data_IF_684937150924
#
_entry.id   IF_684937150924
#
_cell.length_a   1.000
_cell.length_b   1.000
_cell.length_c   1.000
_cell.angle_alpha   90.00
_cell.angle_beta   90.00
_cell.angle_gamma   90.00
#
_symmetry.space_group_name_H-M   'P 1'
#
loop_
_entity.id
_entity.type
_entity.pdbx_description
1 polymer ?
#
# COMPACT_ATOMS: atom_id res chain seq x y z
N UNK A 1 44.02 -69.10 9.20
CA UNK A 1 43.02 -68.07 9.33
C UNK A 1 41.40 -68.37 8.40
N UNK A 2 40.78 -67.93 9.07
CA UNK A 2 39.33 -68.50 8.81
C UNK A 2 38.74 -67.33 7.89
N UNK A 3 38.59 -68.25 6.39
CA UNK A 3 37.85 -66.99 5.16
C UNK A 3 36.66 -66.58 5.27
N UNK A 4 35.73 -66.73 6.49
CA UNK A 4 34.41 -66.01 6.73
C UNK A 4 34.38 -64.60 7.51
N UNK A 5 35.90 -64.14 7.35
CA UNK A 5 35.86 -62.66 7.95
C UNK A 5 36.38 -61.64 6.63
N UNK A 6 36.48 -62.33 6.02
CA UNK A 6 37.10 -61.52 4.50
C UNK A 6 35.26 -60.83 3.91
N UNK A 7 34.56 -61.93 3.72
CA UNK A 7 33.09 -61.87 2.96
C UNK A 7 32.56 -60.90 4.09
N UNK A 8 32.80 -60.89 5.42
CA UNK A 8 31.86 -59.83 6.02
C UNK A 8 32.07 -58.03 5.70
N UNK A 9 33.36 -58.56 5.76
CA UNK A 9 33.68 -56.62 5.41
C UNK A 9 33.50 -55.93 4.08
N UNK A 10 33.00 -56.94 2.76
CA UNK A 10 32.91 -56.76 1.72
C UNK A 10 31.22 -56.10 1.53
N UNK A 11 30.74 -56.56 2.08
CA UNK A 11 29.22 -56.84 1.94
C UNK A 11 28.72 -55.81 3.17
N UNK A 12 29.03 -54.99 4.43
CA UNK A 12 29.34 -54.32 5.01
C UNK A 12 29.82 -52.72 4.28
N UNK A 13 30.71 -52.70 3.19
CA UNK A 13 31.32 -51.30 2.99
C UNK A 13 30.18 -51.17 1.32
N UNK A 14 29.38 -51.98 1.10
CA UNK A 14 28.38 -51.57 -0.18
C UNK A 14 27.21 -51.42 0.30
N UNK A 15 26.93 -52.24 1.49
CA UNK A 15 25.47 -51.26 2.27
C UNK A 15 25.96 -49.73 2.51
N UNK A 16 26.98 -49.67 2.56
CA UNK A 16 26.95 -48.21 3.33
C UNK A 16 27.78 -46.81 1.78
N UNK A 17 27.55 -47.96 1.21
CA UNK A 17 27.99 -46.65 -0.26
C UNK A 17 26.61 -46.53 -0.86
N UNK A 18 25.35 -47.25 -0.69
CA UNK A 18 24.28 -47.12 -1.41
C UNK A 18 23.36 -46.35 -0.51
N UNK A 19 23.84 -46.02 0.75
CA UNK A 19 22.84 -45.45 1.26
C UNK A 19 23.67 -43.72 1.68
N UNK A 20 24.58 -43.37 0.37
CA UNK A 20 25.09 -42.13 0.10
C UNK A 20 24.91 -41.50 -1.20
N UNK A 21 24.03 -41.84 -1.84
CA UNK A 21 23.91 -41.69 -3.11
C UNK A 21 22.22 -41.64 -2.93
N UNK A 22 21.78 -41.21 -2.24
CA UNK A 22 20.15 -41.26 -2.28
C UNK A 22 19.73 -39.89 -1.50
N UNK A 23 20.25 -39.06 -1.02
CA UNK A 23 19.94 -37.64 -0.74
C UNK A 23 20.13 -36.70 -1.47
N UNK A 24 20.72 -35.88 -2.47
CA UNK A 24 19.91 -34.45 -2.60
C UNK A 24 18.35 -33.91 -3.17
N UNK A 25 17.45 -34.66 -3.48
CA UNK A 25 16.62 -34.57 -4.03
C UNK A 25 15.39 -34.13 -2.71
N UNK A 26 15.35 -33.87 -1.83
CA UNK A 26 14.60 -33.70 -0.59
C UNK A 26 14.69 -32.32 0.39
N UNK A 27 15.79 -31.48 -0.50
CA UNK A 27 15.63 -29.91 -0.33
C UNK A 27 14.88 -29.08 -1.36
N UNK A 28 13.71 -30.14 -2.13
CA UNK A 28 12.85 -29.06 -3.06
C UNK A 28 11.94 -28.15 -1.92
N UNK A 29 12.36 -26.83 -1.60
CA UNK A 29 11.24 -25.64 -1.48
C UNK A 29 10.61 -26.42 -0.69
N UNK A 30 10.29 -26.74 0.67
CA UNK A 30 8.45 -26.57 1.24
C UNK A 30 8.05 -25.35 1.11
N UNK A 31 7.64 -25.04 -0.16
CA UNK A 31 6.84 -23.81 -0.26
C UNK A 31 5.70 -23.97 1.32
N UNK A 32 5.88 -22.82 2.27
CA UNK A 32 5.10 -22.81 3.39
C UNK A 32 3.23 -23.04 2.67
N UNK A 33 2.45 -23.71 3.36
CA UNK A 33 1.02 -24.13 2.61
C UNK A 33 0.39 -22.61 2.74
N UNK A 34 -0.22 -21.86 1.64
CA UNK A 34 -0.62 -21.01 1.70
C UNK A 34 -1.48 -20.66 3.45
N UNK A 35 -1.49 -18.72 3.76
CA UNK A 35 -1.92 -18.35 5.17
C UNK A 35 -3.31 -17.63 4.53
N UNK A 36 -4.03 -17.69 4.62
CA UNK A 36 -5.14 -16.15 4.45
C UNK A 36 -4.80 -15.03 5.97
N UNK A 37 -5.17 -14.18 5.64
CA UNK A 37 -4.87 -12.64 7.07
C UNK A 37 -5.76 -12.26 7.24
N UNK A 38 -5.98 -12.22 8.35
CA UNK A 38 -7.38 -11.01 9.07
C UNK A 38 -7.11 -9.46 8.29
N UNK A 39 -8.31 -9.19 8.12
CA UNK A 39 -8.42 -7.90 7.38
C UNK A 39 -9.15 -7.10 8.15
N UNK A 40 -8.83 -5.67 8.75
CA UNK A 40 -9.76 -4.42 9.02
C UNK A 40 -10.08 -3.70 8.07
N UNK A 41 -10.85 -3.42 7.53
CA UNK A 41 -11.40 -2.19 6.31
C UNK A 41 -12.50 -1.15 6.90
N UNK A 42 -12.24 -0.04 6.43
CA UNK A 42 -13.16 0.86 6.67
C UNK A 42 -14.08 1.78 5.50
N UNK A 43 -15.61 1.59 5.39
CA UNK A 43 -15.77 2.66 4.33
C UNK A 43 -17.14 3.56 4.83
N UNK A 44 -17.50 4.16 3.65
CA UNK A 44 -18.75 4.87 4.02
C UNK A 44 -19.93 4.46 3.34
N UNK A 45 -21.27 4.59 3.93
CA UNK A 45 -22.67 4.39 3.13
C UNK A 45 -22.99 4.47 1.94
N UNK A 46 -23.28 3.08 1.47
CA UNK A 46 -23.66 3.26 0.00
C UNK A 46 -21.89 3.27 -0.96
N UNK A 47 -21.00 3.67 -0.27
CA UNK A 47 -19.38 3.34 -1.18
C UNK A 47 -18.88 2.15 -0.95
N UNK A 48 -18.57 1.44 -2.15
CA UNK A 48 -18.21 0.20 -2.18
C UNK A 48 -16.66 0.50 -1.63
N UNK A 49 -15.97 -0.37 -1.28
CA UNK A 49 -14.42 -0.60 -0.93
C UNK A 49 -13.42 -2.09 -1.88
N UNK A 50 -12.99 -1.49 -2.46
CA UNK A 50 -12.06 -2.14 -2.95
C UNK A 50 -10.27 -2.63 -2.58
N UNK A 51 -10.19 -4.14 -2.40
CA UNK A 51 -8.89 -4.27 -1.77
C UNK A 51 -8.83 -5.36 -2.42
N UNK A 52 -7.07 -6.13 -2.02
CA UNK A 52 -6.58 -6.94 -2.07
C UNK A 52 -6.75 -7.99 -0.80
N UNK A 53 -7.01 -9.14 -0.90
CA UNK A 53 -6.95 -10.18 0.04
C UNK A 53 -4.90 -10.19 0.06
N UNK A 54 -5.58 -10.72 1.84
CA UNK A 54 -3.19 -10.62 2.34
C UNK A 54 -3.28 -12.39 2.16
N UNK A 55 -2.13 -12.48 2.26
CA UNK A 55 -1.73 -13.83 2.27
C UNK A 55 -0.14 -13.77 2.70
N UNK A 56 0.32 -14.72 3.16
CA UNK A 56 1.54 -15.30 3.76
C UNK A 56 1.95 -16.71 3.33
N UNK A 57 2.98 -17.53 2.59
CA UNK A 57 3.60 -18.26 1.96
C UNK A 57 2.82 -18.53 0.80
N UNK A 58 2.74 -19.80 0.10
CA UNK A 58 2.16 -20.22 -1.06
C UNK A 58 3.12 -20.00 -2.52
N UNK A 59 3.46 -20.31 -3.39
CA UNK A 59 4.27 -19.89 -4.67
C UNK A 59 2.82 -18.89 -5.11
N UNK A 60 3.16 -17.59 -4.45
CA UNK A 60 2.82 -16.59 -4.87
C UNK A 60 1.56 -16.07 -6.35
N UNK A 61 2.22 -16.82 -7.18
CA UNK A 61 1.61 -16.39 -8.57
C UNK A 61 0.29 -17.44 -9.09
N UNK A 62 0.17 -18.06 -8.04
CA UNK A 62 -1.29 -18.69 -8.80
C UNK A 62 -2.05 -19.28 -7.75
N UNK A 63 -2.39 -18.20 -6.69
CA UNK A 63 -3.49 -18.35 -5.82
C UNK A 63 -4.66 -18.05 -6.21
N UNK A 64 -5.44 -19.15 -5.59
CA UNK A 64 -7.24 -19.11 -6.14
C UNK A 64 -7.87 -18.21 -4.53
N UNK A 65 -9.24 -17.82 -4.26
CA UNK A 65 -9.25 -17.05 -3.79
C UNK A 65 -11.00 -17.46 -3.43
N UNK A 66 -11.52 -17.96 -2.34
CA UNK A 66 -12.87 -18.21 -2.03
C UNK A 66 -13.72 -17.61 -0.77
N UNK A 67 -15.13 -16.86 -0.83
CA UNK A 67 -15.63 -16.77 0.12
C UNK A 67 -16.17 -18.07 0.71
N UNK A 68 -15.81 -18.06 2.46
CA UNK A 68 -16.57 -19.30 2.80
C UNK A 68 -17.58 -19.15 3.13
N UNK A 69 -18.11 -17.68 4.28
CA UNK A 69 -19.13 -16.84 4.80
C UNK A 69 -19.34 -15.59 4.15
N UNK A 70 -20.23 -15.49 3.75
CA UNK A 70 -20.90 -14.05 2.77
C UNK A 70 -20.89 -12.98 3.79
N UNK A 71 -21.11 -11.44 3.66
CA UNK A 71 -21.42 -10.87 5.20
C UNK A 71 -22.74 -10.18 4.60
N UNK A 72 -23.42 -10.25 5.71
CA UNK A 72 -25.14 -9.85 6.23
C UNK A 72 -25.55 -8.78 5.51
N UNK A 73 -24.78 -7.71 5.16
CA UNK A 73 -25.37 -6.40 5.09
C UNK A 73 -24.07 -5.32 4.02
N UNK A 74 -23.90 -6.39 3.08
CA UNK A 74 -23.41 -5.89 1.90
C UNK A 74 -23.24 -7.06 1.03
N UNK A 75 -22.41 -7.09 -0.06
CA UNK A 75 -22.33 -8.31 -1.11
C UNK A 75 -20.47 -8.21 -1.26
N UNK A 76 -19.75 -9.52 -1.60
CA UNK A 76 -18.21 -9.41 -2.18
C UNK A 76 -18.41 -10.06 -3.17
N UNK A 77 -17.51 -9.25 -4.26
CA UNK A 77 -17.34 -9.84 -5.64
C UNK A 77 -15.52 -10.07 -6.00
N UNK A 78 -14.92 -11.02 -6.18
CA UNK A 78 -14.04 -11.59 -5.93
C UNK A 78 -13.16 -11.11 -7.91
N UNK A 79 -12.51 -10.75 -7.76
CA UNK A 79 -11.49 -10.26 -9.04
C UNK A 79 -9.71 -10.88 -8.83
N UNK A 80 -9.77 -12.50 -9.56
CA UNK A 80 -8.61 -13.18 -9.12
C UNK A 80 -8.36 -12.70 -7.58
N UNK A 81 -7.10 -11.87 -7.07
CA UNK A 81 -6.51 -11.55 -5.87
C UNK A 81 -6.68 -10.17 -5.44
N UNK A 82 -8.09 -9.74 -5.65
CA UNK A 82 -8.94 -8.45 -5.34
C UNK A 82 -10.59 -8.93 -5.09
N UNK A 83 -10.94 -8.13 -4.35
CA UNK A 83 -12.28 -7.87 -4.19
C UNK A 83 -12.64 -6.43 -3.67
N UNK A 84 -13.84 -6.51 -4.73
CA UNK A 84 -15.06 -5.27 -4.06
C UNK A 84 -15.90 -5.90 -3.16
N UNK A 85 -16.33 -5.18 -1.56
CA UNK A 85 -17.40 -5.11 -1.37
C UNK A 85 -18.11 -4.26 -1.22
N UNK A 86 -19.57 -4.22 -1.37
CA UNK A 86 -20.49 -3.31 -1.29
C UNK A 86 -21.46 -3.36 -0.63
N UNK A 87 -21.24 -2.33 0.10
CA UNK A 87 -22.59 -2.19 1.36
C UNK A 87 -24.03 -2.52 0.95
N UNK A 88 -24.91 -3.03 1.80
CA UNK A 88 -26.52 -3.16 0.95
C UNK A 88 -26.86 -1.10 1.23
N UNK A 89 -27.78 -0.55 0.90
CA UNK A 89 -28.47 0.73 0.62
C UNK A 89 -28.59 1.02 1.78
N UNK A 90 -28.36 2.19 2.30
CA UNK A 90 -28.17 2.68 3.74
C UNK A 90 -27.64 2.58 5.10
N UNK A 91 -27.22 1.00 4.59
CA UNK A 91 -27.00 0.16 6.04
C UNK A 91 -25.07 0.84 6.61
N UNK A 92 -25.40 1.15 7.76
CA UNK A 92 -24.23 1.79 8.37
C UNK A 92 -23.90 0.80 10.08
N UNK A 93 -22.69 0.79 10.24
CA UNK A 93 -22.31 -0.50 11.41
C UNK A 93 -21.33 -1.47 11.06
N UNK A 94 -21.20 -3.01 11.65
CA UNK A 94 -19.76 -3.89 11.61
C UNK A 94 -20.69 -4.68 10.23
N UNK A 95 -20.14 -5.22 9.38
CA UNK A 95 -20.32 -6.25 8.59
C UNK A 95 -19.25 -7.01 8.64
N UNK A 96 -19.35 -8.93 8.61
CA UNK A 96 -17.66 -9.49 8.40
C UNK A 96 -18.14 -10.58 7.11
N UNK A 97 -17.45 -10.77 6.56
CA UNK A 97 -17.25 -12.11 5.71
C UNK A 97 -16.00 -13.44 6.14
N UNK A 98 -15.71 -14.26 5.71
CA UNK A 98 -14.56 -15.25 5.84
C UNK A 98 -14.09 -15.50 4.47
N UNK A 99 -12.80 -15.69 4.41
CA UNK A 99 -12.34 -16.17 2.88
C UNK A 99 -11.35 -17.35 3.31
N UNK A 100 -10.57 -17.81 2.15
CA UNK A 100 -9.46 -18.81 2.24
C UNK A 100 -8.82 -18.57 1.16
N UNK A 101 -7.50 -19.27 0.90
CA UNK A 101 -6.71 -19.15 -0.45
C UNK A 101 -6.30 -20.22 -0.73
N UNK A 102 -6.02 -20.75 -1.95
CA UNK A 102 -5.54 -21.97 -2.17
C UNK A 102 -4.80 -22.08 -3.51
N UNK A 103 -3.64 -22.60 -3.12
CA UNK A 103 -2.11 -22.87 -4.15
C UNK A 103 -2.87 -23.46 -5.45
N UNK A 104 -1.65 -23.38 -6.04
CA UNK A 104 -2.01 -24.70 -7.46
C UNK A 104 -1.51 -26.04 -7.12
N UNK A 105 -1.21 -26.35 -5.97
CA UNK A 105 -1.49 -28.04 -5.29
C UNK A 105 -3.08 -28.29 -5.05
N UNK A 106 -3.51 -27.51 -4.76
CA UNK A 106 -4.85 -27.61 -4.17
C UNK A 106 -4.82 -27.26 -3.03
N UNK A 107 -3.76 -27.03 -1.99
CA UNK A 107 -3.30 -26.36 -0.47
C UNK A 107 -4.47 -25.69 -0.28
N UNK A 108 -5.47 -25.98 0.87
CA UNK A 108 -6.16 -24.90 1.23
C UNK A 108 -5.72 -24.32 2.34
N UNK A 109 -5.62 -22.56 2.73
CA UNK A 109 -5.48 -22.40 3.94
C UNK A 109 -6.36 -22.07 5.22
N UNK A 110 -5.91 -21.91 6.49
CA UNK A 110 -6.92 -21.32 7.21
C UNK A 110 -8.26 -20.83 6.86
N UNK A 111 -9.62 -20.42 7.58
CA UNK A 111 -10.33 -19.46 6.96
C UNK A 111 -9.76 -18.27 7.69
N UNK A 112 -10.05 -16.83 7.09
CA UNK A 112 -9.46 -15.53 7.33
C UNK A 112 -10.61 -14.69 7.33
N UNK A 113 -11.00 -13.69 8.69
CA UNK A 113 -12.27 -13.04 8.41
C UNK A 113 -11.83 -11.73 7.93
N UNK A 114 -12.41 -11.14 7.50
CA UNK A 114 -12.70 -9.55 7.02
C UNK A 114 -13.81 -9.39 8.01
N UNK A 115 -13.49 -7.90 8.98
CA UNK A 115 -13.93 -6.95 9.54
C UNK A 115 -14.11 -5.83 8.96
N UNK A 116 -15.15 -5.08 8.48
CA UNK A 116 -15.87 -4.08 7.86
C UNK A 116 -16.59 -3.09 8.59
N UNK A 117 -16.01 -1.98 8.54
CA UNK A 117 -16.30 -0.62 9.58
C UNK A 117 -17.29 -0.06 8.40
N UNK A 118 -19.02 0.36 8.18
CA UNK A 118 -19.55 1.20 7.38
C UNK A 118 -19.94 2.16 8.02
N UNK A 119 -19.41 3.78 8.03
CA UNK A 119 -19.71 4.81 8.78
C UNK A 119 -20.70 5.76 7.95
N UNK A 120 -20.94 6.33 8.85
CA UNK A 120 -22.05 7.91 7.76
C UNK A 120 -21.42 8.66 7.32
N UNK A 121 -21.62 9.07 5.94
CA UNK A 121 -20.95 10.39 5.95
C UNK A 121 -21.12 11.75 6.23
N UNK A 122 -20.37 12.27 6.75
CA UNK A 122 -20.63 14.07 7.68
C UNK A 122 -19.99 14.64 6.81
N UNK A 123 -19.02 15.09 6.43
CA UNK A 123 -18.71 15.59 5.36
C UNK A 123 -19.93 16.72 4.53
N UNK A 124 -21.14 15.84 3.88
CA UNK A 124 -21.98 16.28 3.25
C UNK A 124 -21.54 16.24 1.54
N UNK A 125 -20.32 15.68 1.25
CA UNK A 125 -20.04 15.40 0.00
C UNK A 125 -20.45 14.43 -0.55
N UNK A 126 -20.84 14.45 -1.99
CA UNK A 126 -21.26 12.87 -2.20
C UNK A 126 -20.78 13.43 -3.80
N UNK A 127 -19.57 12.97 -4.41
CA UNK A 127 -19.38 12.88 -5.41
C UNK A 127 -20.12 12.07 -6.87
N UNK A 128 -20.14 12.92 -7.87
CA UNK A 128 -20.92 12.44 -8.44
C UNK A 128 -19.90 11.10 -9.79
N UNK A 129 -18.64 11.48 -9.91
CA UNK A 129 -17.89 10.88 -10.76
C UNK A 129 -16.61 9.67 -10.22
N UNK A 130 -16.55 9.29 -8.83
CA UNK A 130 -15.89 8.29 -8.52
C UNK A 130 -16.48 6.74 -9.04
N UNK A 131 -17.26 6.89 -9.17
CA UNK A 131 -17.79 5.07 -9.34
C UNK A 131 -16.93 4.44 -10.45
N UNK A 132 -16.85 3.27 -10.19
CA UNK A 132 -16.18 2.80 -10.63
C UNK A 132 -14.25 3.09 -11.10
N UNK A 133 -14.17 4.19 -10.42
CA UNK A 133 -12.66 4.52 -10.15
C UNK A 133 -11.88 3.84 -9.11
N UNK A 134 -11.74 2.91 -8.20
CA UNK A 134 -11.00 2.19 -7.58
C UNK A 134 -10.55 2.86 -6.66
N UNK A 135 -11.36 4.65 -6.52
CA UNK A 135 -11.04 5.46 -5.53
C UNK A 135 -12.06 6.23 -4.72
N UNK A 136 -13.07 5.30 -4.73
CA UNK A 136 -14.19 6.17 -4.07
C UNK A 136 -14.76 6.39 -2.44
N UNK A 137 -14.08 5.27 -1.62
CA UNK A 137 -13.88 5.30 -0.31
C UNK A 137 -12.14 6.06 -0.14
N UNK A 138 -11.95 6.09 -0.56
CA UNK A 138 -10.51 7.20 -0.57
C UNK A 138 -10.76 8.60 -0.33
N UNK A 139 -11.27 8.94 -1.86
CA UNK A 139 -12.24 10.32 -2.27
C UNK A 139 -12.64 10.79 -0.84
N UNK A 140 -13.43 9.83 -0.91
CA UNK A 140 -14.56 10.53 0.97
C UNK A 140 -13.62 10.38 1.89
N UNK A 141 -13.21 9.72 2.00
CA UNK A 141 -11.89 9.77 3.40
C UNK A 141 -11.46 11.55 3.61
N UNK A 142 -11.09 11.70 2.24
CA UNK A 142 -10.25 12.95 1.81
C UNK A 142 -11.37 13.81 2.64
N UNK A 143 -12.11 13.77 1.86
CA UNK A 143 -13.40 15.13 2.21
C UNK A 143 -14.37 14.82 3.76
N UNK A 144 -14.11 13.80 4.26
CA UNK A 144 -14.21 13.65 5.60
C UNK A 144 -13.71 14.05 6.22
N UNK A 145 -12.41 13.88 6.08
CA UNK A 145 -10.73 14.42 7.03
C UNK A 145 -10.91 15.90 6.64
N UNK A 146 -11.66 16.80 5.74
CA UNK A 146 -11.67 18.08 5.62
C UNK A 146 -10.30 18.28 4.54
N UNK A 147 -9.79 17.36 3.78
CA UNK A 147 -8.51 17.71 3.48
C UNK A 147 -8.88 17.92 2.05
N UNK A 148 -9.41 17.35 1.10
CA UNK A 148 -10.11 18.14 -0.11
C UNK A 148 -11.18 17.51 -0.75
N UNK A 149 -12.06 17.92 -1.25
CA UNK A 149 -13.78 18.45 -1.39
C UNK A 149 -13.75 17.75 -2.96
N UNK A 150 -12.72 18.40 -3.50
CA UNK A 150 -13.05 18.39 -4.97
C UNK A 150 -13.97 19.80 -5.53
N UNK A 151 -14.15 19.92 -7.07
CA UNK A 151 -15.09 21.08 -7.72
C UNK A 151 -16.58 20.77 -7.16
N UNK A 152 -17.56 21.93 -7.01
CA UNK A 152 -18.70 21.90 -6.86
C UNK A 152 -19.31 22.38 -7.89
N UNK A 153 -19.88 22.27 -8.62
CA UNK A 153 -20.65 22.51 -10.19
C UNK A 153 -22.10 22.11 -9.81
N UNK A 154 -22.96 22.99 -9.92
CA UNK A 154 -24.58 22.99 -9.96
C UNK A 154 -25.03 22.44 -8.58
N UNK A 155 -24.44 22.46 -7.63
CA UNK A 155 -24.74 22.07 -6.18
C UNK A 155 -24.06 20.53 -6.63
N UNK A 156 -23.64 19.79 -7.02
CA UNK A 156 -22.81 18.42 -7.31
C UNK A 156 -21.49 18.71 -7.32
N UNK A 157 -20.78 17.76 -6.29
CA UNK A 157 -18.95 17.48 -6.18
C UNK A 157 -18.81 16.48 -7.44
N UNK A 158 -17.31 16.99 -7.67
CA UNK A 158 -16.77 15.97 -8.61
C UNK A 158 -15.42 16.22 -8.14
N UNK A 159 -14.93 14.93 -7.95
CA UNK A 159 -13.23 14.28 -7.80
C UNK A 159 -12.71 14.74 -8.64
N UNK A 160 -13.15 14.47 -9.92
CA UNK A 160 -11.96 14.16 -11.24
C UNK A 160 -10.75 13.12 -10.94
N UNK A 161 -11.11 11.74 -10.87
CA UNK A 161 -10.23 10.74 -10.27
C UNK A 161 -9.16 10.81 -11.32
N UNK A 162 -9.10 10.82 -12.62
CA UNK A 162 -7.99 10.97 -13.73
C UNK A 162 -6.92 12.02 -13.56
N UNK A 163 -7.64 13.60 -13.42
CA UNK A 163 -6.53 14.30 -12.76
C UNK A 163 -5.55 14.19 -12.63
N UNK A 164 -4.29 14.51 -13.59
CA UNK A 164 -3.15 14.34 -12.76
C UNK A 164 -2.85 15.59 -11.41
N UNK A 165 -2.48 15.39 -10.45
CA UNK A 165 -2.12 16.36 -9.69
C UNK A 165 -0.57 16.42 -9.89
N UNK A 166 -0.38 18.27 -9.14
CA UNK A 166 0.66 18.83 -9.23
C UNK A 166 1.37 18.65 -7.86
N UNK A 167 3.10 19.05 -7.93
CA UNK A 167 3.78 18.56 -7.10
C UNK A 167 3.43 19.41 -5.98
N UNK A 168 2.63 20.88 -5.72
CA UNK A 168 1.95 21.23 -5.02
C UNK A 168 0.83 21.19 -4.44
N UNK A 169 -0.05 20.57 -4.91
CA UNK A 169 -1.26 19.85 -4.77
C UNK A 169 -1.16 18.91 -3.77
N UNK A 170 -0.19 17.65 -4.33
CA UNK A 170 0.30 16.44 -3.56
C UNK A 170 0.81 17.20 -2.37
N UNK A 171 1.58 17.71 -2.20
CA UNK A 171 1.89 18.33 -1.17
C UNK A 171 1.61 18.77 0.19
N UNK A 172 0.31 19.36 -0.35
CA UNK A 172 -0.44 20.26 0.56
C UNK A 172 -1.69 19.10 1.02
N UNK A 173 -1.86 18.43 -0.08
CA UNK A 173 -2.91 16.81 0.95
C UNK A 173 -1.73 16.51 1.75
N UNK A 174 -1.17 16.23 1.24
CA UNK A 174 0.14 15.17 2.26
C UNK A 174 0.27 15.54 4.16
N UNK A 175 0.78 17.15 3.49
CA UNK A 175 0.61 17.53 4.88
C UNK A 175 -0.60 17.66 5.46
N UNK A 176 -1.66 18.27 5.03
CA UNK A 176 -3.15 18.45 5.77
C UNK A 176 -3.36 16.97 6.02
N UNK A 177 -3.40 15.85 5.56
CA UNK A 177 -3.95 14.39 5.37
C UNK A 177 -3.41 14.18 7.32
N UNK A 178 -1.65 14.06 7.02
CA UNK A 178 -1.31 13.89 8.27
C UNK A 178 -1.10 14.66 9.13
N UNK A 179 -1.69 15.74 9.39
CA UNK A 179 -1.62 17.13 10.49
C UNK A 179 -1.21 17.55 10.65
N UNK A 180 0.44 17.75 9.88
CA UNK A 180 1.18 18.66 9.62
C UNK A 180 1.66 20.19 9.54
N UNK A 181 1.79 20.86 10.39
CA UNK A 181 1.66 22.01 10.65
C UNK A 181 2.08 23.07 9.55
N UNK A 182 2.10 23.95 8.79
CA UNK A 182 2.13 24.74 8.02
C UNK A 182 2.19 27.01 8.39
N UNK A 183 3.21 27.17 8.33
CA UNK A 183 2.83 28.25 9.27
C UNK A 183 3.12 29.71 8.34
N UNK A 184 2.35 30.40 8.14
CA UNK A 184 2.11 31.88 6.72
C UNK A 184 3.56 32.35 6.66
N UNK A 185 3.98 32.55 5.58
CA UNK A 185 5.54 33.20 4.99
C UNK A 185 5.27 33.65 3.51
N UNK A 186 6.01 34.63 3.29
CA UNK A 186 5.63 35.24 2.34
C UNK A 186 6.68 34.88 0.85
N UNK A 187 7.89 34.50 1.47
CA UNK A 187 9.07 33.71 0.72
C UNK A 187 9.22 32.14 1.82
N UNK A 188 9.42 31.69 0.12
CA UNK A 188 10.01 30.38 0.54
C UNK A 188 11.40 30.05 0.79
N UNK A 189 12.11 29.15 0.62
CA UNK A 189 13.77 28.77 0.43
C UNK A 189 13.95 28.42 -1.00
N UNK A 190 12.96 28.38 -1.81
CA UNK A 190 13.12 27.50 -2.89
C UNK A 190 13.62 29.41 -3.89
N UNK A 191 14.32 28.56 -5.07
CA UNK A 191 14.78 29.43 -6.53
C UNK A 191 13.47 29.43 -6.76
N UNK A 192 12.83 29.10 -7.29
CA UNK A 192 11.39 29.62 -8.25
C UNK A 192 10.22 29.89 -7.13
N UNK A 193 10.47 30.38 -6.09
CA UNK A 193 9.96 31.15 -5.25
C UNK A 193 8.37 32.07 -5.87
N UNK A 194 8.85 32.56 -6.82
CA UNK A 194 7.56 33.38 -7.48
C UNK A 194 6.80 32.92 -8.50
N UNK A 195 7.27 31.43 -9.05
CA UNK A 195 6.41 30.35 -9.87
C UNK A 195 5.37 29.48 -8.54
N UNK A 196 5.44 29.55 -6.96
CA UNK A 196 5.10 28.89 -6.10
C UNK A 196 4.03 29.96 -5.69
N UNK A 197 2.30 29.36 -5.92
CA UNK A 197 1.05 30.14 -6.02
C UNK A 197 1.05 29.79 -4.66
N UNK A 198 0.54 31.52 -3.98
CA UNK A 198 0.29 32.15 -2.22
C UNK A 198 -0.45 31.00 -1.34
N UNK A 199 -1.20 30.45 -1.84
CA UNK A 199 -1.19 29.07 -0.60
C UNK A 199 -0.40 28.00 -0.55
N UNK A 200 0.49 27.60 -1.84
CA UNK A 200 1.06 26.99 -2.12
C UNK A 200 2.07 26.96 -0.61
N UNK A 201 3.03 28.35 -0.84
CA UNK A 201 3.80 28.74 0.03
C UNK A 201 4.44 28.37 1.72
N UNK A 202 3.34 28.27 2.35
CA UNK A 202 3.16 28.02 3.73
C UNK A 202 3.66 26.26 3.78
N UNK A 203 2.87 25.79 3.39
CA UNK A 203 3.50 24.12 2.94
C UNK A 203 5.04 23.75 2.41
N UNK A 204 5.37 24.52 0.78
CA UNK A 204 6.33 24.37 0.87
C UNK A 204 7.60 24.81 1.68
N UNK A 205 7.44 25.72 2.33
CA UNK A 205 8.17 26.56 2.95
C UNK A 205 8.52 25.37 4.55
N UNK A 206 7.40 25.02 5.01
CA UNK A 206 7.52 24.01 6.36
C UNK A 206 7.92 22.66 5.71
N UNK A 207 7.85 22.39 4.83
CA UNK A 207 7.54 21.26 3.96
C UNK A 207 9.67 21.09 3.95
N UNK A 208 10.14 22.04 3.54
CA UNK A 208 11.53 22.25 3.88
C UNK A 208 12.55 22.50 4.57
N UNK A 209 11.79 23.00 5.57
CA UNK A 209 12.04 23.02 7.23
C UNK A 209 12.28 21.56 7.47
N UNK A 210 11.06 20.87 7.71
CA UNK A 210 10.75 19.75 7.87
C UNK A 210 11.81 18.56 7.44
N UNK A 211 12.30 18.86 6.52
CA UNK A 211 13.21 17.60 5.13
C UNK A 211 12.18 17.17 4.60
N UNK A 212 10.94 16.95 4.50
CA UNK A 212 9.97 16.44 3.75
C UNK A 212 10.44 16.55 2.32
N UNK A 213 10.54 17.72 1.51
CA UNK A 213 10.92 18.16 0.57
C UNK A 213 12.21 18.84 0.48
N UNK A 214 13.57 18.98 -0.64
CA UNK A 214 14.59 19.19 -1.00
C UNK A 214 14.49 19.94 -1.90
N UNK A 215 13.73 20.24 -2.63
CA UNK A 215 13.94 20.30 -4.07
C UNK A 215 14.54 19.42 -4.98
N UNK A 216 14.81 20.37 -6.20
CA UNK A 216 15.94 19.95 -6.98
C UNK A 216 16.45 20.13 -8.06
N UNK A 217 18.09 20.22 -8.27
CA UNK A 217 18.74 21.51 -8.57
C UNK A 217 18.20 22.20 -10.28
N UNK A 218 18.64 23.38 -9.67
CA UNK A 218 17.86 24.65 -10.67
C UNK A 218 19.38 25.18 -10.85
N UNK A 219 18.83 26.43 -11.30
CA UNK A 219 20.29 27.33 -12.10
C UNK A 219 20.78 28.01 -11.21
N UNK A 220 19.56 28.52 -9.81
CA UNK A 220 20.31 29.56 -9.16
C UNK A 220 19.87 28.71 -7.47
N UNK A 221 19.89 27.56 -7.61
CA UNK A 221 19.46 27.10 -6.30
C UNK A 221 18.43 25.72 -6.22
N UNK A 222 17.92 25.18 -5.27
CA UNK A 222 17.15 24.55 -5.22
C UNK A 222 15.34 25.07 -5.57
N UNK A 223 15.10 24.47 -6.67
CA UNK A 223 13.39 24.97 -7.13
C UNK A 223 12.62 23.53 -6.59
N UNK A 224 11.29 23.83 -6.80
CA UNK A 224 10.24 23.43 -5.89
C UNK A 224 9.47 22.62 -7.04
N UNK A 225 9.39 23.74 -7.90
CA UNK A 225 8.36 23.28 -9.05
C UNK A 225 7.39 22.60 -9.22
N UNK A 226 6.37 23.89 -8.31
CA UNK A 226 5.15 23.61 -7.70
C UNK A 226 4.17 23.28 -8.68
N UNK A 227 4.02 23.47 -9.97
CA UNK A 227 3.40 23.37 -11.13
C UNK A 227 3.20 22.16 -11.94
N UNK A 228 4.50 21.11 -12.02
CA UNK A 228 4.94 20.02 -12.62
C UNK A 228 3.82 18.68 -11.97
N UNK A 229 3.43 18.25 -12.72
CA UNK A 229 2.84 16.96 -12.44
C UNK A 229 3.64 15.91 -11.42
N UNK A 230 3.18 15.37 -10.31
CA UNK A 230 3.95 14.73 -9.53
C UNK A 230 4.31 13.75 -9.94
N UNK A 231 5.22 12.84 -9.95
CA UNK A 231 6.02 11.27 -10.49
C UNK A 231 5.43 10.70 -9.38
N UNK A 232 4.99 8.98 -9.14
CA UNK A 232 4.83 7.98 -8.11
C UNK A 232 6.07 7.98 -7.06
N UNK A 233 7.39 8.16 -8.04
CA UNK A 233 8.34 8.20 -6.88
C UNK A 233 9.01 9.54 -6.12
N UNK A 234 8.54 10.27 -6.84
CA UNK A 234 8.18 11.41 -6.19
C UNK A 234 7.58 11.95 -4.70
N UNK A 235 6.16 11.50 -5.24
CA UNK A 235 5.08 11.64 -4.08
C UNK A 235 5.73 10.26 -3.05
N UNK A 236 5.84 9.01 -3.55
CA UNK A 236 6.19 8.34 -2.67
C UNK A 236 7.85 8.85 -1.49
N UNK A 237 8.70 9.61 -2.15
CA UNK A 237 9.99 9.90 -1.59
C UNK A 237 9.00 11.14 -0.19
N UNK A 238 8.07 12.25 -0.71
CA UNK A 238 7.23 13.00 -0.02
C UNK A 238 6.70 12.13 1.04
N UNK A 239 6.08 10.82 0.83
CA UNK A 239 5.36 10.47 1.79
C UNK A 239 6.25 9.42 2.83
N UNK A 240 7.50 9.03 2.51
CA UNK A 240 8.61 8.29 3.53
C UNK A 240 8.75 9.50 4.18
N UNK A 241 9.53 10.33 3.55
CA UNK A 241 9.86 11.26 4.69
C UNK A 241 8.40 12.01 5.58
N UNK A 242 7.59 12.23 4.99
CA UNK A 242 6.60 13.17 5.62
C UNK A 242 6.17 11.81 6.74
N UNK A 243 6.46 10.76 7.30
CA UNK A 243 5.49 9.26 7.67
C UNK A 243 7.06 9.26 8.83
N UNK A 244 8.16 9.71 8.22
CA UNK A 244 9.53 9.29 8.97
C UNK A 244 9.91 7.77 8.93
N UNK A 245 9.65 7.48 8.14
CA UNK A 245 9.70 5.75 7.90
C UNK A 245 10.93 5.22 8.42
N UNK A 246 10.82 4.25 8.87
CA UNK A 246 12.12 3.26 8.93
C UNK A 246 12.56 2.36 8.13
N UNK A 247 14.00 2.33 7.73
CA UNK A 247 13.89 1.69 6.25
C UNK A 247 14.30 0.06 6.31
N UNK A 248 13.36 -0.36 5.73
CA UNK A 248 13.44 -2.37 5.53
C UNK A 248 14.46 -2.57 4.95
N UNK A 249 15.34 -3.40 4.98
CA UNK A 249 15.77 -4.21 4.26
C UNK A 249 15.02 -4.79 2.92
N UNK A 250 15.99 -4.01 1.96
CA UNK A 250 15.04 -4.20 0.71
C UNK A 250 16.09 -5.78 0.10
N UNK A 251 17.01 -5.93 0.14
CA UNK A 251 17.42 -6.88 -0.29
C UNK A 251 16.44 -8.29 0.62
N UNK A 252 16.04 -8.38 1.46
CA UNK A 252 15.22 -9.19 2.50
C UNK A 252 14.01 -9.44 1.59
N UNK A 253 13.42 -7.88 1.83
CA UNK A 253 11.74 -7.97 2.02
C UNK A 253 11.16 -8.39 0.15
N UNK A 254 12.30 -7.71 -0.81
CA UNK A 254 12.29 -7.67 -2.00
C UNK A 254 12.79 -8.67 -2.94
N UNK A 255 13.09 -9.95 -2.24
CA UNK A 255 14.63 -10.52 -2.93
C UNK A 255 14.54 -10.91 -4.46
N UNK A 256 15.12 -10.83 -5.52
CA UNK A 256 14.93 -10.90 -6.66
C UNK A 256 14.40 -9.73 -7.64
N UNK A 257 13.79 -8.62 -6.94
CA UNK A 257 13.52 -7.80 -7.82
C UNK A 257 14.54 -6.21 -6.97
N UNK A 258 15.11 -5.99 -8.30
CA UNK A 258 15.94 -4.75 -8.23
C UNK A 258 15.82 -3.38 -8.32
N UNK A 259 16.02 -2.49 -7.86
CA UNK A 259 15.91 -1.07 -7.97
C UNK A 259 16.93 -0.22 -7.66
N UNK A 260 17.27 0.31 -8.40
CA UNK A 260 18.42 1.44 -8.50
C UNK A 260 18.35 2.98 -8.48
N UNK A 261 16.97 3.22 -8.41
CA UNK A 261 16.50 3.83 -8.49
C UNK A 261 16.61 5.38 -7.12
N UNK A 262 16.93 6.25 -7.33
CA UNK A 262 16.81 7.35 -6.03
C UNK A 262 16.13 7.33 -4.94
N UNK A 263 14.62 6.52 -5.81
CA UNK A 263 13.67 6.15 -4.80
C UNK A 263 13.52 5.46 -4.09
N UNK A 264 14.41 4.56 -4.30
CA UNK A 264 14.02 2.95 -4.22
C UNK A 264 13.64 2.75 -2.56
N UNK A 265 14.25 3.03 -1.76
CA UNK A 265 14.10 3.13 -0.31
C UNK A 265 12.42 3.49 0.09
N UNK A 266 12.37 4.49 -0.34
CA UNK A 266 11.17 5.02 0.04
C UNK A 266 10.17 4.36 -0.87
N UNK A 267 9.93 3.86 -1.83
CA UNK A 267 8.88 2.93 -2.36
C UNK A 267 9.10 1.94 -1.98
N UNK A 268 10.10 1.06 -1.16
CA UNK A 268 10.59 -0.27 -0.59
C UNK A 268 9.58 -0.10 0.59
N UNK A 269 10.12 1.25 1.44
CA UNK A 269 9.28 1.19 3.07
C UNK A 269 7.83 1.72 2.39
N UNK A 270 7.22 2.40 1.60
CA UNK A 270 6.02 2.52 1.53
C UNK A 270 5.31 1.16 0.88
N UNK A 271 5.63 0.20 0.01
CA UNK A 271 5.34 -0.99 -0.21
C UNK A 271 5.29 -2.15 0.64
N UNK A 272 6.33 -2.09 1.44
CA UNK A 272 6.14 -2.91 2.14
C UNK A 272 5.10 -2.49 3.68
N UNK A 273 4.83 -1.38 3.51
CA UNK A 273 3.78 -1.16 4.69
C UNK A 273 2.32 -0.79 3.98
N UNK A 274 1.92 -1.55 3.05
CA UNK A 274 0.94 -1.15 2.05
C UNK A 274 0.44 0.00 1.93
N UNK A 275 1.57 0.86 1.53
CA UNK A 275 1.12 2.51 1.15
C UNK A 275 0.81 2.70 -0.45
N UNK A 276 1.88 1.69 -0.77
CA UNK A 276 2.04 1.39 -2.33
C UNK A 276 1.58 -0.05 -2.72
N UNK A 277 0.93 -0.24 -3.65
CA UNK A 277 0.36 -1.52 -3.67
C UNK A 277 1.83 -2.38 -4.13
N UNK A 278 1.24 -3.69 -3.95
CA UNK A 278 2.45 -4.37 -4.50
C UNK A 278 2.83 -4.49 -5.71
N UNK A 279 4.57 -4.69 -5.95
CA UNK A 279 4.92 -4.69 -7.48
C UNK A 279 5.48 -3.22 -7.68
N UNK A 280 5.36 -2.71 -6.54
CA UNK A 280 6.05 -0.43 -7.13
C UNK A 280 7.09 -0.87 -7.10
N UNK A 281 7.74 -1.70 -5.92
CA UNK A 281 9.39 -1.65 -5.97
C UNK A 281 9.90 -2.68 -7.26
N UNK A 282 11.00 -1.63 -8.31
CA UNK A 282 11.31 -2.54 -9.13
C UNK A 282 10.40 -1.84 -10.39
N UNK A 283 9.02 -1.56 -10.21
CA UNK A 283 7.90 -1.87 -11.34
C UNK A 283 8.56 -0.35 -12.20
N UNK A 284 7.68 -0.20 -13.54
CA UNK A 284 7.84 0.44 -14.53
C UNK A 284 6.89 2.39 -14.37
N UNK A 285 5.33 1.46 -13.36
CA UNK A 285 5.19 2.17 -12.75
C UNK A 285 5.35 3.41 -12.20
N UNK A 286 6.33 3.82 -11.41
CA UNK A 286 7.08 4.55 -10.85
C UNK A 286 7.53 5.62 -11.46
N UNK A 287 7.42 6.14 -12.82
CA UNK A 287 7.80 7.00 -13.69
C UNK A 287 6.42 7.65 -14.26
N UNK A 288 5.21 7.22 -14.13
CA UNK A 288 3.92 7.47 -14.15
C UNK A 288 3.69 9.08 -13.52
N UNK A 289 2.79 9.70 -13.97
CA UNK A 289 2.36 11.09 -13.31
C UNK A 289 0.91 10.29 -12.54
N UNK A 290 1.09 11.09 -11.03
CA UNK A 290 -0.17 10.71 -10.03
C UNK A 290 -1.10 11.25 -10.45
N UNK A 291 -2.38 10.44 -10.67
CA UNK A 291 -3.58 11.13 -10.89
C UNK A 291 -4.24 11.08 -9.30
N UNK A 292 -5.49 11.57 -8.81
CA UNK A 292 -6.05 12.00 -7.94
C UNK A 292 -6.72 10.74 -7.40
N UNK A 293 -7.08 10.16 -7.92
CA UNK A 293 -7.41 8.78 -7.48
C UNK A 293 -6.51 8.20 -6.74
N UNK A 294 -5.56 8.20 -7.50
CA UNK A 294 -3.96 7.45 -7.38
C UNK A 294 -3.54 8.26 -5.57
N UNK A 295 -3.44 9.70 -5.56
CA UNK A 295 -3.49 10.31 -4.57
C UNK A 295 -4.06 10.11 -3.64
N UNK A 296 -5.45 9.98 -3.63
CA UNK A 296 -6.43 9.75 -2.55
C UNK A 296 -6.35 8.57 -2.28
N UNK A 297 -6.02 7.25 -2.43
CA UNK A 297 -5.17 5.63 -2.05
C UNK A 297 -4.13 5.73 -0.91
N UNK A 298 -2.67 6.74 -1.79
CA UNK A 298 -1.80 6.39 -1.21
C UNK A 298 -1.88 7.61 0.35
N UNK A 299 -2.69 8.61 0.46
CA UNK A 299 -3.23 9.66 1.78
C UNK A 299 -3.87 8.81 2.11
N UNK A 300 -4.74 8.09 2.23
CA UNK A 300 -5.73 7.21 2.97
C UNK A 300 -4.95 5.95 4.04
N UNK A 301 -4.12 5.44 2.73
CA UNK A 301 -3.58 4.35 3.46
C UNK A 301 -2.26 4.71 4.18
N UNK A 302 -1.91 6.06 3.77
CA UNK A 302 -0.55 6.30 4.96
C UNK A 302 -1.51 6.69 6.12
N UNK A 303 -2.26 7.64 6.25
CA UNK A 303 -3.24 7.74 7.08
C UNK A 303 -3.78 6.65 7.82
N UNK A 304 -4.29 5.73 7.55
CA UNK A 304 -4.46 4.83 8.24
C UNK A 304 -2.82 3.88 9.12
N UNK A 305 -1.68 4.05 8.48
CA UNK A 305 -0.74 3.36 8.88
C UNK A 305 -0.35 4.53 10.22
N UNK A 306 -0.78 5.98 10.36
CA UNK A 306 -0.44 6.76 11.10
C UNK A 306 -1.28 6.21 12.41
N UNK A 307 -2.80 6.43 12.27
CA UNK A 307 -3.86 5.86 12.93
C UNK A 307 -3.16 4.35 13.96
N UNK A 308 -2.69 3.55 13.08
CA UNK A 308 -2.65 2.17 14.00
C UNK A 308 -1.22 2.50 14.62
N UNK A 309 -0.50 3.25 14.33
CA UNK A 309 0.91 3.53 15.26
C UNK A 309 0.42 4.68 16.11
N UNK A 310 -0.67 5.63 16.20
CA UNK A 310 -1.24 6.20 17.60
C UNK A 310 -1.95 5.26 18.66
N UNK A 311 -2.99 4.92 17.97
CA UNK A 311 -3.51 3.67 19.15
C UNK A 311 -2.68 2.52 19.10
N UNK A 312 -1.66 2.55 18.65
CA UNK A 312 -0.87 1.29 18.84
C UNK A 312 -0.78 0.49 19.89
N UNK A 313 -0.80 -0.64 19.05
CA UNK A 313 -0.70 -1.98 19.70
C UNK A 313 0.75 -1.81 20.13
N UNK A 314 1.62 -1.24 19.72
CA UNK A 314 2.93 -0.77 19.61
C UNK A 314 3.57 0.18 20.08
N UNK A 315 2.46 0.91 20.84
CA UNK A 315 2.71 1.94 22.00
C UNK A 315 3.90 1.80 23.30
N UNK A 316 3.85 0.31 23.46
CA UNK A 316 5.62 0.16 24.22
C UNK A 316 6.64 -0.29 23.74
N UNK A 317 6.47 -0.36 22.78
CA UNK A 317 8.22 -0.16 21.64
C UNK A 317 8.56 1.24 21.51
N UNK A 318 8.40 2.26 21.97
CA UNK A 318 9.01 3.50 22.09
C UNK A 318 10.12 3.89 22.88
#
# INVERSE_FOLDING_TARGET
MNPSTRFRRVFAALLTLCLLLATPALAARQASAPAARELEIRTYRNIPYHARFLTTGGSGEDLSFEIVQEPRHGTVAIDGAEFTYTPAKDRCGTDRFTYLCRDAQGDASAEAEVTITVSRVKSGVTYADTDGSGAETAAQYLAEAGVFTGAQVAGQYFFEPERTVTRAEFLAMTMDCLGMSATAVTVTGFSDDAAIPAWAKDYASAALRQGVVRGSAGEDGAAFRPNAPIRYREAAVILDRALSLRDVDLALCFAGTEDTSWAAQAVGNLEYRGVLTAGSFGGDGMERTVTRAAAARMLASAAALLEERDTGFFSWLR
#
